data_IF_452331725266
#
_entry.id   IF_452331725266
#
_cell.length_a   1.000
_cell.length_b   1.000
_cell.length_c   1.000
_cell.angle_alpha   90.00
_cell.angle_beta   90.00
_cell.angle_gamma   90.00
#
_symmetry.space_group_name_H-M   'P 1'
#
loop_
_entity.id
_entity.type
_entity.pdbx_description
1 polymer ?
#
# COMPACT_ATOMS: atom_id res chain seq x y z
N UNK A 1 -6.90 -1.73 35.65
CA UNK A 1 -7.37 -2.81 34.41
C UNK A 1 -5.67 -3.13 33.85
N UNK A 2 -6.05 -4.20 33.90
CA UNK A 2 -3.91 -4.59 33.41
C UNK A 2 -4.18 -4.44 32.11
N UNK A 3 -3.56 -2.84 31.72
CA UNK A 3 -3.41 -3.11 29.91
C UNK A 3 -2.27 -4.24 29.73
N UNK A 4 -2.74 -5.22 28.97
CA UNK A 4 -2.49 -6.27 28.08
C UNK A 4 -1.68 -5.37 26.90
N UNK A 5 -0.06 -5.41 26.98
CA UNK A 5 0.43 -4.69 25.98
C UNK A 5 0.64 -5.96 24.47
N UNK A 6 0.49 -4.66 23.63
CA UNK A 6 -0.01 -5.40 22.35
C UNK A 6 1.54 -6.69 22.07
N UNK A 7 0.81 -7.27 21.38
CA UNK A 7 2.48 -8.45 21.12
C UNK A 7 1.86 -9.45 19.96
N UNK A 8 2.59 -8.92 19.04
CA UNK A 8 2.76 -10.27 17.72
C UNK A 8 2.54 -11.44 17.85
N UNK A 9 1.75 -12.51 17.46
CA UNK A 9 1.95 -13.81 17.35
C UNK A 9 3.56 -14.14 17.06
N UNK A 10 3.79 -15.49 17.26
CA UNK A 10 4.72 -16.03 17.07
C UNK A 10 5.32 -16.20 15.40
N UNK A 11 6.56 -15.59 15.03
CA UNK A 11 6.87 -15.30 13.87
C UNK A 11 7.00 -16.60 13.22
N UNK A 12 6.57 -17.46 13.60
CA UNK A 12 5.96 -18.74 12.08
C UNK A 12 4.52 -18.43 11.85
N UNK A 13 3.76 -18.20 13.12
CA UNK A 13 2.07 -17.92 12.98
C UNK A 13 1.57 -16.66 12.47
N UNK A 14 2.43 -15.55 12.29
CA UNK A 14 2.75 -14.01 11.67
C UNK A 14 2.81 -14.58 10.17
N UNK A 15 4.13 -15.37 9.86
CA UNK A 15 4.81 -15.88 8.38
C UNK A 15 3.47 -16.74 7.47
N UNK A 16 2.52 -17.70 8.50
CA UNK A 16 2.13 -18.34 7.67
C UNK A 16 0.72 -17.22 7.27
N UNK A 17 0.16 -16.80 8.08
CA UNK A 17 -1.15 -15.87 7.67
C UNK A 17 -0.48 -14.79 6.76
N UNK A 18 0.77 -13.98 6.97
CA UNK A 18 1.17 -13.01 5.81
C UNK A 18 1.13 -13.94 4.44
N UNK A 19 1.60 -14.82 4.49
CA UNK A 19 1.75 -15.63 3.03
C UNK A 19 0.25 -16.39 2.69
N UNK A 20 -0.55 -16.64 3.31
CA UNK A 20 -1.72 -17.27 3.40
C UNK A 20 -2.86 -16.00 2.60
N UNK A 21 -2.46 -14.60 2.79
CA UNK A 21 -3.23 -13.54 2.69
C UNK A 21 -2.54 -13.08 1.35
N UNK A 22 -1.18 -13.12 1.57
CA UNK A 22 -0.71 -12.54 0.24
C UNK A 22 -0.77 -13.92 -1.19
N UNK A 23 -0.75 -14.44 -0.58
CA UNK A 23 -1.63 -15.68 -1.54
C UNK A 23 -2.66 -15.72 -2.46
N UNK A 24 -3.88 -15.11 -1.64
CA UNK A 24 -4.86 -15.19 -1.60
C UNK A 24 -5.32 -13.54 -2.47
N UNK A 25 -4.65 -12.54 -2.07
CA UNK A 25 -4.62 -11.25 -2.61
C UNK A 25 -4.20 -11.31 -4.20
N UNK A 26 -2.87 -12.08 -3.99
CA UNK A 26 -1.90 -11.93 -5.54
C UNK A 26 -2.81 -13.07 -6.45
N UNK A 27 -3.15 -13.93 -6.19
CA UNK A 27 -3.76 -14.78 -6.35
C UNK A 27 -5.25 -15.01 -7.30
N UNK A 28 -6.02 -13.94 -6.44
CA UNK A 28 -7.23 -13.20 -7.05
C UNK A 28 -7.36 -11.97 -7.69
N UNK A 29 -6.01 -11.21 -7.76
CA UNK A 29 -5.49 -10.22 -8.38
C UNK A 29 -4.88 -11.05 -9.93
N UNK A 30 -4.14 -11.91 -10.19
CA UNK A 30 -3.93 -12.49 -11.13
C UNK A 30 -4.80 -13.32 -11.66
N UNK A 31 -5.64 -14.01 -10.68
CA UNK A 31 -6.84 -14.95 -11.60
C UNK A 31 -7.87 -13.86 -12.30
N UNK A 32 -8.25 -12.87 -11.40
CA UNK A 32 -9.52 -12.03 -12.22
C UNK A 32 -8.65 -11.02 -13.32
N UNK A 33 -7.46 -11.03 -13.54
CA UNK A 33 -7.01 -10.24 -14.58
C UNK A 33 -6.85 -11.08 -15.66
N UNK A 34 -6.04 -12.57 -15.55
CA UNK A 34 -5.97 -13.46 -16.40
C UNK A 34 -7.94 -13.64 -17.50
N UNK A 35 -8.82 -13.46 -16.21
CA UNK A 35 -9.78 -14.20 -16.48
C UNK A 35 -10.12 -12.97 -17.44
N UNK A 36 -10.59 -11.54 -16.74
CA UNK A 36 -10.89 -10.30 -17.83
C UNK A 36 -10.03 -10.54 -18.71
N UNK A 37 -9.02 -10.75 -19.20
CA UNK A 37 -7.72 -10.85 -20.25
C UNK A 37 -8.11 -11.78 -21.67
N UNK A 38 -8.64 -12.99 -21.26
CA UNK A 38 -8.17 -14.36 -21.97
C UNK A 38 -9.92 -14.74 -22.17
N UNK A 39 -10.49 -14.71 -21.01
CA UNK A 39 -11.54 -15.91 -21.04
C UNK A 39 -13.11 -14.97 -21.41
N UNK A 40 -13.13 -13.51 -20.63
CA UNK A 40 -14.01 -12.48 -20.66
C UNK A 40 -14.04 -11.64 -22.00
N UNK A 41 -15.17 -11.59 -22.73
CA UNK A 41 -15.55 -10.60 -23.67
C UNK A 41 -16.30 -9.81 -23.19
N UNK A 42 -15.95 -8.19 -23.28
CA UNK A 42 -16.76 -7.20 -22.87
C UNK A 42 -18.00 -7.08 -23.54
N UNK A 43 -19.44 -6.37 -23.23
CA UNK A 43 -20.30 -6.33 -24.13
C UNK A 43 -21.34 -5.29 -22.87
N UNK A 44 -22.37 -4.44 -23.64
CA UNK A 44 -23.27 -4.02 -22.77
C UNK A 44 -24.19 -4.42 -21.88
N UNK A 45 -24.51 -5.81 -22.01
CA UNK A 45 -25.41 -6.62 -21.55
C UNK A 45 -24.18 -7.17 -20.18
N UNK A 46 -23.26 -6.97 -19.89
CA UNK A 46 -22.33 -7.56 -18.89
C UNK A 46 -21.36 -5.91 -18.39
N UNK A 47 -21.10 -5.23 -18.83
CA UNK A 47 -20.77 -3.79 -18.45
C UNK A 47 -20.80 -3.82 -17.37
N UNK A 48 -22.16 -3.61 -16.10
CA UNK A 48 -21.91 -4.05 -14.85
C UNK A 48 -21.04 -4.80 -14.09
N UNK A 49 -20.99 -5.88 -14.63
CA UNK A 49 -20.14 -6.87 -13.69
C UNK A 49 -18.44 -7.03 -14.32
N UNK A 50 -18.40 -6.23 -15.68
CA UNK A 50 -17.13 -5.64 -16.14
C UNK A 50 -16.55 -4.15 -15.02
N UNK A 51 -17.06 -3.83 -14.29
CA UNK A 51 -17.38 -2.54 -13.35
C UNK A 51 -17.06 -2.71 -12.05
N UNK A 52 -17.58 -4.04 -12.09
CA UNK A 52 -17.14 -4.89 -10.23
C UNK A 52 -16.11 -5.30 -10.74
N UNK A 53 -15.57 -6.15 -11.28
CA UNK A 53 -14.46 -6.70 -11.72
C UNK A 53 -13.27 -5.57 -11.82
N UNK A 54 -13.22 -4.91 -12.69
CA UNK A 54 -12.75 -3.37 -12.38
C UNK A 54 -12.31 -3.00 -11.07
N UNK A 55 -13.68 -2.80 -9.87
CA UNK A 55 -13.50 -2.78 -8.53
C UNK A 55 -12.77 -3.08 -7.60
N UNK A 56 -12.76 -4.08 -7.94
CA UNK A 56 -12.24 -5.59 -7.02
C UNK A 56 -10.74 -5.56 -7.83
N UNK A 57 -10.45 -5.52 -8.98
CA UNK A 57 -8.98 -5.38 -9.55
C UNK A 57 -7.85 -4.18 -8.69
N UNK A 58 -9.26 -3.00 -8.72
CA UNK A 58 -8.48 -2.01 -7.82
C UNK A 58 -7.76 -2.29 -7.14
N UNK A 59 -9.39 -2.67 -6.02
CA UNK A 59 -8.91 -3.13 -5.03
C UNK A 59 -7.59 -3.63 -4.46
N UNK A 60 -8.03 -5.12 -4.86
CA UNK A 60 -6.47 -6.04 -5.06
C UNK A 60 -5.13 -5.72 -5.70
N UNK A 61 -5.23 -4.48 -6.78
CA UNK A 61 -4.36 -3.65 -6.97
C UNK A 61 -3.39 -3.02 -5.61
N UNK A 62 -4.61 -2.22 -4.79
CA UNK A 62 -3.99 -1.68 -3.74
C UNK A 62 -3.27 -2.92 -2.96
N UNK A 63 -4.20 -4.10 -2.41
CA UNK A 63 -3.65 -5.49 -1.63
C UNK A 63 -2.12 -5.99 -1.94
N UNK A 64 -1.70 -5.69 -3.76
CA UNK A 64 -0.95 -6.65 -3.78
C UNK A 64 0.54 -5.50 -3.58
N UNK A 65 0.26 -4.24 -3.18
CA UNK A 65 1.08 -3.23 -2.86
C UNK A 65 1.58 -3.21 -1.12
N UNK A 66 0.32 -3.68 -0.87
CA UNK A 66 0.39 -3.58 0.81
C UNK A 66 1.12 -4.96 1.18
N UNK A 67 1.08 -6.02 0.64
CA UNK A 67 1.64 -7.09 0.52
C UNK A 67 3.33 -7.14 0.33
N UNK A 68 3.81 -6.10 -0.72
CA UNK A 68 4.90 -5.47 -0.78
C UNK A 68 5.82 -5.01 0.46
N UNK A 69 4.84 -3.78 0.96
CA UNK A 69 4.68 -3.23 2.26
C UNK A 69 5.37 -3.57 3.12
N UNK A 70 4.45 -4.87 3.27
CA UNK A 70 4.76 -5.35 4.66
C UNK A 70 6.08 -6.41 4.24
N UNK A 71 6.60 -6.69 3.18
CA UNK A 71 7.89 -7.22 2.45
C UNK A 71 8.97 -6.24 2.86
N UNK A 72 8.66 -5.24 2.77
CA UNK A 72 9.60 -3.88 3.03
C UNK A 72 9.76 -3.79 4.08
N UNK A 73 9.07 -3.61 5.25
CA UNK A 73 9.64 -4.02 6.60
C UNK A 73 9.79 -5.29 7.51
N UNK A 74 10.25 -6.61 6.61
CA UNK A 74 10.27 -7.65 6.90
C UNK A 74 8.89 -8.06 7.72
N UNK A 75 7.55 -7.71 7.64
CA UNK A 75 6.73 -8.38 8.73
C UNK A 75 6.20 -9.31 7.55
N UNK A 76 6.21 -9.49 6.42
CA UNK A 76 5.66 -10.23 5.50
C UNK A 76 6.01 -11.67 5.87
N UNK A 77 7.01 -12.18 6.30
CA UNK A 77 8.01 -13.22 6.63
C UNK A 77 8.67 -12.57 7.41
N UNK A 78 8.35 -12.90 9.29
CA UNK A 78 9.81 -12.39 9.86
C UNK A 78 11.01 -13.22 10.05
N UNK A 79 12.24 -12.46 9.58
CA UNK A 79 13.03 -13.05 9.45
C UNK A 79 14.03 -13.43 8.58
N UNK A 80 13.08 -13.67 7.46
CA UNK A 80 13.53 -14.67 5.79
C UNK A 80 13.13 -13.22 4.93
N UNK A 81 14.06 -11.95 5.26
CA UNK A 81 14.32 -11.03 3.79
C UNK A 81 14.46 -11.25 2.90
N UNK A 82 14.86 -11.97 2.49
CA UNK A 82 15.39 -12.60 0.76
C UNK A 82 14.12 -13.13 0.18
N UNK A 83 13.63 -14.19 1.12
CA UNK A 83 11.92 -14.40 0.88
C UNK A 83 11.22 -13.23 0.12
N UNK A 84 10.88 -12.43 1.53
CA UNK A 84 10.29 -11.14 1.31
C UNK A 84 10.71 -10.21 -0.52
N UNK A 85 12.43 -9.91 0.13
CA UNK A 85 12.63 -9.33 -1.15
C UNK A 85 12.17 -10.27 -2.45
N UNK A 86 12.06 -11.25 -2.95
CA UNK A 86 12.00 -12.06 -3.59
C UNK A 86 10.76 -11.85 -4.33
N UNK A 87 9.12 -12.65 -3.36
CA UNK A 87 8.41 -11.86 -3.56
C UNK A 87 7.35 -10.32 -3.96
N UNK A 88 8.22 -9.73 -3.21
CA UNK A 88 7.70 -8.17 -3.60
C UNK A 88 8.29 -8.04 -4.95
N UNK A 89 9.58 -8.22 -5.50
CA UNK A 89 10.13 -8.18 -6.90
C UNK A 89 9.48 -8.57 -7.61
N UNK A 90 8.45 -9.63 -7.72
CA UNK A 90 8.06 -10.44 -8.74
C UNK A 90 6.50 -9.71 -8.82
N UNK A 91 5.88 -9.68 -7.48
CA UNK A 91 4.71 -8.79 -7.48
C UNK A 91 4.79 -7.24 -7.95
N UNK A 92 5.78 -6.42 -7.96
CA UNK A 92 5.79 -5.37 -8.01
C UNK A 92 6.17 -5.20 -9.56
N UNK A 93 7.42 -5.71 -10.03
CA UNK A 93 7.22 -5.76 -10.98
C UNK A 93 6.28 -6.17 -12.24
N UNK A 94 5.43 -7.23 -11.60
CA UNK A 94 3.91 -7.38 -12.47
C UNK A 94 3.44 -6.49 -12.82
N UNK A 95 2.90 -5.72 -11.32
CA UNK A 95 2.14 -4.72 -11.42
C UNK A 95 2.25 -3.03 -12.03
N UNK A 96 3.35 -2.91 -12.48
CA UNK A 96 3.78 -1.50 -13.56
C UNK A 96 5.27 -1.81 -14.08
N UNK A 97 6.07 -3.40 -13.64
CA UNK A 97 7.43 -3.21 -13.95
C UNK A 97 8.18 -2.42 -13.00
N UNK A 98 7.72 -2.41 -11.77
CA UNK A 98 8.60 -1.50 -10.50
C UNK A 98 9.62 -2.15 -10.07
N UNK A 99 10.86 -1.27 -10.07
CA UNK A 99 12.03 -2.25 -9.08
C UNK A 99 12.06 -1.73 -7.83
N UNK A 100 11.67 -3.03 -6.98
CA UNK A 100 11.75 -3.14 -5.25
C UNK A 100 12.80 -2.50 -4.91
N UNK A 101 14.17 -2.29 -5.33
CA UNK A 101 14.97 -1.46 -4.27
C UNK A 101 14.42 -0.02 -4.56
N UNK A 102 14.26 0.41 -5.40
CA UNK A 102 13.75 1.84 -5.36
C UNK A 102 12.39 2.08 -4.83
N UNK A 103 11.71 1.32 -4.43
CA UNK A 103 10.16 1.58 -3.58
C UNK A 103 10.94 1.07 -2.36
N UNK A 104 11.37 0.20 -2.22
CA UNK A 104 11.34 -0.14 -0.64
C UNK A 104 12.54 1.30 -0.14
N UNK A 105 13.84 1.03 -0.88
CA UNK A 105 14.62 2.24 -0.25
C UNK A 105 13.97 3.91 -0.17
N UNK A 106 12.84 3.79 -1.49
CA UNK A 106 11.83 5.38 -1.02
C UNK A 106 11.01 5.18 0.64
N UNK A 107 10.54 3.84 0.56
CA UNK A 107 9.74 3.72 1.68
C UNK A 107 10.27 3.70 3.21
N UNK A 108 11.48 3.30 3.18
CA UNK A 108 12.50 3.66 4.29
C UNK A 108 12.72 4.89 4.28
N UNK A 109 12.86 5.95 3.67
CA UNK A 109 13.11 7.42 3.49
C UNK A 109 12.06 8.05 3.93
N UNK A 110 11.23 7.83 3.58
CA UNK A 110 9.67 8.13 3.83
C UNK A 110 9.64 7.99 5.55
N UNK A 111 9.50 7.02 5.97
CA UNK A 111 9.93 6.39 7.32
C UNK A 111 10.39 7.31 8.18
N UNK A 112 11.48 7.71 7.56
CA UNK A 112 12.79 8.39 8.28
C UNK A 112 12.38 9.95 8.35
N UNK A 113 12.03 10.40 7.41
CA UNK A 113 11.89 11.93 6.99
C UNK A 113 10.48 12.47 6.84
N UNK A 114 9.46 11.70 7.24
CA UNK A 114 8.04 11.96 7.10
C UNK A 114 7.49 13.09 7.19
N UNK A 115 7.20 13.76 5.88
CA UNK A 115 6.64 15.38 6.34
C UNK A 115 8.03 16.04 6.06
N UNK A 116 9.16 15.91 5.65
CA UNK A 116 10.51 16.69 6.23
C UNK A 116 11.20 16.94 4.66
N UNK A 117 12.18 17.95 4.65
CA UNK A 117 12.70 18.16 3.41
C UNK A 117 13.32 16.65 3.16
N UNK A 118 13.48 15.83 2.12
CA UNK A 118 13.95 15.01 1.30
C UNK A 118 13.11 13.36 1.38
N UNK A 119 11.86 13.50 2.09
CA UNK A 119 10.97 12.69 1.89
C UNK A 119 10.38 12.36 0.65
N UNK A 120 10.79 10.77 0.21
CA UNK A 120 10.29 11.06 -1.35
C UNK A 120 8.93 11.05 -1.80
N UNK A 121 8.06 10.39 -0.88
CA UNK A 121 6.94 10.78 -0.86
C UNK A 121 5.50 11.49 -0.59
N UNK A 122 6.56 13.26 0.09
CA UNK A 122 5.86 14.56 0.49
C UNK A 122 6.43 15.39 -0.78
N UNK A 123 5.54 16.14 -0.95
CA UNK A 123 5.66 17.58 -1.64
C UNK A 123 5.61 18.75 -0.92
N UNK A 124 7.13 18.91 -0.51
CA UNK A 124 7.54 20.14 0.22
C UNK A 124 7.04 21.52 -0.47
N UNK A 125 6.76 21.68 -1.86
CA UNK A 125 6.70 22.96 -2.19
C UNK A 125 4.85 23.23 -2.21
N UNK A 126 4.40 22.18 -1.88
CA UNK A 126 2.90 22.19 -2.30
C UNK A 126 2.17 21.31 -1.20
N UNK A 127 2.34 21.12 0.14
CA UNK A 127 2.06 20.24 1.23
C UNK A 127 1.05 20.20 1.51
N UNK A 128 -0.36 21.01 0.79
CA UNK A 128 -1.74 20.97 1.02
C UNK A 128 -2.41 20.47 -0.24
N UNK A 129 -1.80 20.62 -1.51
CA UNK A 129 -2.08 20.62 -2.75
C UNK A 129 -2.59 19.01 -3.04
N UNK A 130 -3.77 18.44 -3.36
CA UNK A 130 -3.72 17.23 -3.34
C UNK A 130 -3.19 16.51 -5.51
N UNK A 131 -3.89 17.98 -5.63
CA UNK A 131 -3.43 17.44 -7.33
C UNK A 131 -1.85 17.24 -7.63
N UNK A 132 -1.28 18.83 -7.03
CA UNK A 132 0.12 19.05 -7.34
C UNK A 132 0.96 17.93 -6.55
N UNK A 133 0.51 17.21 -5.70
CA UNK A 133 1.29 16.44 -4.67
C UNK A 133 0.91 14.97 -5.52
N UNK A 134 0.05 14.30 -5.88
CA UNK A 134 -0.48 13.20 -6.57
C UNK A 134 0.41 13.12 -7.87
N UNK A 135 0.86 14.07 -8.61
CA UNK A 135 1.09 14.21 -10.04
C UNK A 135 3.04 14.17 -9.25
N UNK A 136 3.28 14.87 -8.45
CA UNK A 136 4.64 14.61 -7.73
C UNK A 136 4.84 13.26 -7.19
N UNK A 137 3.98 12.47 -6.66
CA UNK A 137 4.21 11.53 -6.59
C UNK A 137 4.47 10.26 -7.69
N UNK A 138 3.23 10.52 -8.07
CA UNK A 138 2.85 9.36 -9.30
C UNK A 138 4.04 9.37 -10.18
N UNK A 139 4.37 11.07 -10.89
CA UNK A 139 6.24 10.83 -11.70
C UNK A 139 7.40 10.09 -11.24
N UNK A 140 7.38 10.46 -9.54
CA UNK A 140 8.57 9.72 -9.38
C UNK A 140 8.66 8.48 -9.25
N UNK A 141 7.38 7.76 -9.34
CA UNK A 141 7.32 6.17 -9.53
C UNK A 141 7.27 5.54 -10.84
N UNK A 142 6.29 6.02 -11.68
CA UNK A 142 6.07 5.70 -12.59
C UNK A 142 6.79 6.56 -13.86
N UNK A 143 7.99 6.00 -13.94
CA UNK A 143 9.20 6.16 -14.34
C UNK A 143 9.28 6.04 -16.05
N UNK A 144 10.50 6.12 -16.96
CA UNK A 144 9.96 5.63 -18.36
C UNK A 144 10.29 3.50 -18.66
N UNK A 145 10.63 3.43 -17.26
CA UNK A 145 10.85 1.71 -17.45
C UNK A 145 9.00 1.35 -17.26
N UNK A 146 8.62 1.70 -16.61
CA UNK A 146 6.99 1.71 -16.36
C UNK A 146 6.52 2.23 -17.45
N UNK A 147 6.29 2.99 -17.98
CA UNK A 147 6.15 3.33 -19.41
C UNK A 147 6.41 2.11 -20.52
N UNK A 148 7.34 1.67 -21.16
CA UNK A 148 7.77 0.70 -21.45
C UNK A 148 7.17 -0.39 -21.54
N UNK A 149 7.14 -0.65 -20.13
CA UNK A 149 6.65 -1.94 -19.62
C UNK A 149 5.18 -2.30 -19.94
N UNK A 150 4.80 -1.44 -19.32
CA UNK A 150 2.69 -0.85 -19.74
C UNK A 150 2.32 -0.99 -21.03
N UNK A 151 3.48 -0.08 -21.75
CA UNK A 151 2.99 -0.12 -23.36
C UNK A 151 3.25 -1.68 -23.74
N UNK A 152 4.62 -2.24 -23.40
CA UNK A 152 4.74 -3.55 -24.07
C UNK A 152 3.54 -4.43 -23.70
N UNK A 153 3.09 -4.97 -22.88
CA UNK A 153 2.14 -5.79 -22.15
C UNK A 153 0.59 -5.10 -23.01
N UNK A 154 0.46 -3.76 -23.41
CA UNK A 154 -0.83 -3.45 -24.22
C UNK A 154 -0.89 -3.60 -25.24
N UNK A 155 0.14 -3.16 -26.07
CA UNK A 155 1.09 -3.94 -26.62
C UNK A 155 0.58 -5.42 -27.41
N UNK A 156 1.04 -5.80 -26.55
CA UNK A 156 0.76 -7.91 -26.45
C UNK A 156 -0.49 -7.97 -26.64
N UNK A 157 -1.33 -7.42 -25.72
CA UNK A 157 -2.80 -7.76 -25.33
C UNK A 157 -3.07 -6.99 -27.03
N UNK A 158 -3.47 -5.93 -27.05
CA UNK A 158 -4.00 -5.37 -28.31
C UNK A 158 -3.64 -6.28 -29.72
N UNK A 159 -2.39 -6.03 -30.22
CA UNK A 159 -1.67 -6.39 -31.72
C UNK A 159 -1.71 -8.10 -31.62
N UNK A 160 -1.17 -8.83 -30.67
CA UNK A 160 -0.61 -9.93 -31.05
C UNK A 160 -1.70 -11.06 -30.38
N UNK A 161 -2.83 -10.42 -28.94
CA UNK A 161 -4.22 -11.33 -28.55
C UNK A 161 -5.04 -10.89 -28.99
N UNK A 162 -5.07 -9.93 -29.84
CA UNK A 162 -6.73 -9.09 -30.17
C UNK A 162 -7.36 -8.68 -29.20
N UNK A 163 -6.92 -8.52 -27.74
CA UNK A 163 -8.37 -8.00 -26.94
C UNK A 163 -7.94 -6.77 -27.53
N UNK A 164 -9.93 -6.24 -27.26
CA UNK A 164 -10.60 -5.08 -27.57
C UNK A 164 -9.78 -4.04 -26.71
N UNK A 165 -9.44 -2.85 -26.88
CA UNK A 165 -8.50 -1.59 -26.62
C UNK A 165 -9.24 -0.96 -24.71
N UNK A 166 -10.61 -1.48 -25.25
CA UNK A 166 -11.82 -0.89 -24.83
C UNK A 166 -11.87 -1.75 -22.79
N UNK A 167 -11.57 -3.29 -23.16
CA UNK A 167 -11.46 -3.88 -22.19
C UNK A 167 -10.18 -3.60 -21.67
N UNK A 168 -8.86 -4.03 -22.40
CA UNK A 168 -7.72 -3.53 -21.88
C UNK A 168 -7.68 -2.30 -20.97
N UNK A 169 -8.19 -0.93 -21.29
CA UNK A 169 -8.06 -0.01 -20.38
C UNK A 169 -9.40 0.03 -19.27
N UNK A 170 -10.53 -0.81 -19.37
CA UNK A 170 -11.28 -0.87 -18.46
C UNK A 170 -11.10 -1.64 -17.15
N UNK A 171 -10.34 -2.77 -17.43
CA UNK A 171 -9.92 -3.79 -16.31
C UNK A 171 -8.82 -4.14 -16.37
N UNK A 172 -7.65 -3.47 -16.78
CA UNK A 172 -6.21 -3.64 -16.64
C UNK A 172 -5.67 -1.86 -16.67
N UNK A 173 -5.85 -1.20 -17.78
CA UNK A 173 -5.38 0.18 -17.32
C UNK A 173 -6.10 1.21 -16.42
N UNK A 174 -7.45 0.98 -16.11
CA UNK A 174 -8.36 1.85 -15.20
C UNK A 174 -8.00 1.42 -13.85
N UNK A 175 -8.26 0.41 -13.28
CA UNK A 175 -7.90 -0.44 -12.00
C UNK A 175 -6.10 0.31 -11.66
N UNK A 176 -5.43 -0.03 -12.61
CA UNK A 176 -4.02 0.36 -12.03
C UNK A 176 -3.48 1.23 -11.44
N UNK A 177 -4.61 2.74 -12.34
CA UNK A 177 -4.25 4.19 -12.29
C UNK A 177 -5.33 4.43 -11.15
N UNK A 178 -5.93 3.85 -11.02
CA UNK A 178 -7.22 4.11 -9.63
C UNK A 178 -6.38 3.54 -8.49
N UNK A 179 -5.82 2.50 -8.68
CA UNK A 179 -5.18 2.09 -7.11
C UNK A 179 -3.99 2.75 -7.08
N UNK A 180 -3.42 2.94 -7.81
CA UNK A 180 -2.44 4.32 -7.19
C UNK A 180 -2.60 5.40 -6.87
N UNK A 181 -3.85 6.20 -7.21
CA UNK A 181 -4.68 6.97 -6.70
C UNK A 181 -5.29 6.70 -5.15
N UNK A 182 -5.66 5.68 -4.75
CA UNK A 182 -6.29 4.96 -3.70
C UNK A 182 -5.05 5.16 -2.82
N UNK A 183 -3.94 4.30 -3.15
CA UNK A 183 -2.66 4.20 -2.46
C UNK A 183 -2.40 5.66 -1.74
N UNK A 184 -2.59 6.34 -2.68
CA UNK A 184 -1.63 8.05 -2.85
C UNK A 184 -2.57 8.59 -1.63
N UNK A 185 -4.07 8.55 -1.66
CA UNK A 185 -4.94 9.44 -1.46
C UNK A 185 -5.07 8.93 0.47
N UNK A 186 -5.18 7.58 0.53
CA UNK A 186 -5.35 6.86 1.96
C UNK A 186 -4.42 6.76 2.91
N UNK A 187 -2.63 5.75 2.02
CA UNK A 187 -1.50 5.83 2.36
C UNK A 187 -0.61 6.73 2.43
N UNK A 188 -0.93 8.15 1.50
CA UNK A 188 0.05 9.16 1.60
C UNK A 188 -0.26 10.34 2.00
N UNK A 189 -1.63 10.91 1.35
CA UNK A 189 -2.12 12.26 1.54
C UNK A 189 -2.91 12.37 2.63
N UNK A 190 -3.37 11.83 2.88
CA UNK A 190 -4.71 11.67 4.08
C UNK A 190 -3.91 11.67 5.50
N UNK A 191 -2.79 11.16 5.82
CA UNK A 191 -1.99 10.90 7.05
C UNK A 191 -1.07 12.09 6.87
N UNK A 192 -0.66 11.96 5.91
CA UNK A 192 0.63 13.49 5.73
C UNK A 192 0.33 14.90 5.18
N UNK A 193 -0.81 14.77 5.08
CA UNK A 193 -0.99 16.54 4.60
C UNK A 193 -1.13 17.76 5.95
N UNK A 194 0.11 19.16 5.09
CA UNK A 194 0.32 19.96 6.11
C UNK A 194 -1.33 20.24 6.00
N UNK A 195 -1.51 20.95 7.39
CA UNK A 195 -2.42 21.77 7.16
C UNK A 195 -2.18 22.61 8.79
N UNK A 196 -2.54 24.30 8.67
CA UNK A 196 -2.16 24.72 9.94
C UNK A 196 -3.00 24.96 11.14
N UNK A 197 -4.35 24.61 10.86
CA UNK A 197 -5.78 23.91 11.65
C UNK A 197 -5.31 22.47 12.49
N UNK A 198 -4.46 21.76 11.76
CA UNK A 198 -4.25 20.15 12.03
C UNK A 198 -2.82 19.98 12.39
N UNK A 199 -2.30 20.52 13.63
CA UNK A 199 -0.77 19.90 13.55
C UNK A 199 -0.89 17.96 13.71
N UNK A 200 0.54 17.77 13.77
CA UNK A 200 0.63 16.23 14.15
C UNK A 200 1.05 16.20 15.36
N UNK A 201 0.87 14.58 16.14
CA UNK A 201 0.77 14.45 17.15
C UNK A 201 2.33 14.21 17.41
N UNK A 202 3.39 14.04 16.60
CA UNK A 202 4.57 13.32 17.10
C UNK A 202 5.37 13.81 15.78
N UNK A 203 6.83 13.12 15.86
CA UNK A 203 7.88 13.46 14.82
C UNK A 203 7.25 12.53 13.67
N UNK A 204 6.60 11.28 13.39
CA UNK A 204 5.83 10.69 12.42
C UNK A 204 5.41 11.38 11.45
N UNK A 205 4.60 12.62 11.57
CA UNK A 205 3.93 13.41 10.88
C UNK A 205 2.68 13.05 10.12
N UNK A 206 2.11 11.72 10.82
CA UNK A 206 0.90 11.02 10.31
C UNK A 206 0.02 11.12 11.34
N UNK A 207 -0.90 10.62 10.72
CA UNK A 207 -2.20 10.55 11.52
C UNK A 207 -3.34 9.39 10.98
N UNK A 208 -4.24 9.33 12.00
CA UNK A 208 -5.04 7.78 11.77
C UNK A 208 -6.39 8.31 12.09
N UNK A 209 -6.82 7.80 10.92
CA UNK A 209 -8.59 8.00 10.60
C UNK A 209 -9.65 7.47 11.57
N UNK A 210 -10.84 7.88 11.74
CA UNK A 210 -11.49 7.76 12.68
C UNK A 210 -12.47 6.47 11.77
N UNK A 211 -11.61 5.33 10.79
CA UNK A 211 -12.73 4.51 10.43
C UNK A 211 -12.89 3.26 11.04
N UNK A 212 -13.61 2.93 10.97
CA UNK A 212 -14.51 1.56 11.09
C UNK A 212 -13.55 0.23 10.77
N UNK A 213 -13.11 -0.75 11.18
CA UNK A 213 -12.11 -1.78 10.79
C UNK A 213 -12.59 -2.32 9.12
N UNK A 214 -13.51 -2.40 8.68
CA UNK A 214 -14.42 -3.10 7.46
C UNK A 214 -13.95 -1.07 6.39
N UNK A 215 -14.00 -0.43 6.92
CA UNK A 215 -13.85 0.92 5.99
C UNK A 215 -11.97 1.07 5.78
N UNK A 216 -11.63 1.25 6.76
CA UNK A 216 -9.84 0.93 6.60
C UNK A 216 -9.47 -0.36 5.78
N UNK A 217 -10.38 -1.51 6.02
CA UNK A 217 -9.66 -2.95 5.19
C UNK A 217 -10.11 -2.06 3.34
N UNK A 218 -11.12 -1.75 3.33
CA UNK A 218 -11.79 -1.35 1.86
C UNK A 218 -11.12 -0.23 1.27
N UNK A 219 -10.36 1.01 1.99
CA UNK A 219 -9.50 2.03 1.60
C UNK A 219 -8.30 1.70 1.09
N UNK A 220 -7.49 0.77 2.13
CA UNK A 220 -5.90 0.60 2.12
C UNK A 220 -5.73 -0.08 2.84
N UNK A 221 -6.68 -0.98 3.21
CA UNK A 221 -5.90 -2.39 3.97
C UNK A 221 -5.04 -1.92 5.41
N UNK A 222 -6.45 -1.55 6.09
CA UNK A 222 -5.81 -0.98 7.12
C UNK A 222 -5.17 0.17 7.44
N UNK A 223 -4.44 0.29 6.33
CA UNK A 223 -3.57 2.01 6.38
C UNK A 223 -3.96 3.42 6.79
N UNK A 224 -5.71 3.47 6.64
CA UNK A 224 -6.09 4.56 7.72
C UNK A 224 -5.64 4.48 9.12
N UNK A 225 -4.63 3.27 9.84
CA UNK A 225 -4.40 3.47 11.10
C UNK A 225 -2.79 4.00 10.82
N UNK A 226 -2.69 4.86 10.10
CA UNK A 226 -0.87 5.47 9.55
C UNK A 226 -0.36 5.49 10.65
N UNK A 227 -0.70 6.12 11.86
CA UNK A 227 0.23 6.27 13.05
C UNK A 227 1.02 5.64 13.54
N UNK A 228 -0.17 4.71 13.76
CA UNK A 228 0.23 3.21 14.50
C UNK A 228 1.19 2.42 13.76
N UNK A 229 1.08 2.31 12.58
CA UNK A 229 2.23 1.62 11.56
C UNK A 229 3.50 2.27 11.56
N UNK A 230 3.43 3.37 11.88
CA UNK A 230 5.02 4.36 11.72
C UNK A 230 5.40 4.24 13.03
N UNK A 231 4.90 4.08 14.38
CA UNK A 231 5.14 3.58 15.77
C UNK A 231 5.83 2.50 15.84
N UNK A 232 4.32 0.98 14.84
CA UNK A 232 5.33 0.08 15.07
C UNK A 232 5.02 -0.51 13.58
N UNK A 233 6.00 -0.33 12.84
CA UNK A 233 6.21 -0.62 11.41
C UNK A 233 6.29 -2.15 11.18
N UNK A 234 6.46 -2.83 12.31
CA UNK A 234 6.93 -4.19 12.67
C UNK A 234 5.03 -5.36 12.52
N UNK A 235 4.57 -4.34 12.89
CA UNK A 235 2.97 -4.96 12.64
C UNK A 235 2.93 -5.26 11.37
N UNK A 236 2.15 -6.15 10.57
CA UNK A 236 1.16 -6.68 9.35
C UNK A 236 0.29 -6.14 9.46
N UNK A 237 -0.22 -5.79 8.25
CA UNK A 237 -1.43 -4.51 8.00
C UNK A 237 -3.21 -5.66 8.65
N UNK A 238 -2.95 -6.49 8.60
CA UNK A 238 -3.54 -7.50 8.82
C UNK A 238 -4.09 -7.13 10.80
N UNK A 239 -2.75 -6.75 11.35
CA UNK A 239 -2.68 -6.53 12.73
C UNK A 239 -3.02 -5.23 13.00
N UNK A 240 -2.56 -4.15 12.21
CA UNK A 240 -3.06 -2.84 12.73
C UNK A 240 -4.26 -2.66 12.93
N UNK A 241 -5.22 -2.96 13.28
CA UNK A 241 -7.08 -2.84 13.85
C UNK A 241 -6.34 -3.48 15.24
N UNK A 242 -6.12 -4.48 15.91
CA UNK A 242 -5.94 -4.84 16.81
C UNK A 242 -4.53 -3.65 17.66
N UNK A 243 -3.86 -3.63 16.88
CA UNK A 243 -2.60 -2.87 17.35
C UNK A 243 -3.34 -1.20 18.20
N UNK A 244 -4.34 -1.03 17.19
CA UNK A 244 -4.81 0.60 17.47
C UNK A 244 -6.05 0.51 18.53
N UNK A 245 -6.23 -0.64 19.20
CA UNK A 245 -7.30 -0.99 19.90
C UNK A 245 -6.87 -1.39 21.14
N UNK A 246 -5.61 -1.96 20.91
CA UNK A 246 -4.37 -2.07 22.17
C UNK A 246 -3.76 -0.58 22.60
N UNK A 247 -3.77 0.57 22.08
CA UNK A 247 -3.02 1.97 22.15
C UNK A 247 -1.69 2.04 22.06
N UNK A 248 -1.32 1.40 20.78
CA UNK A 248 0.11 0.99 20.71
C UNK A 248 0.98 2.51 20.36
N UNK A 249 0.64 3.69 20.02
CA UNK A 249 0.89 5.21 20.34
C UNK A 249 1.09 5.70 21.60
N UNK A 250 0.26 5.39 22.00
CA UNK A 250 0.44 5.87 23.50
C UNK A 250 1.02 5.03 24.84
N UNK A 251 1.22 3.80 24.32
CA UNK A 251 2.18 2.94 24.70
C UNK A 251 3.89 3.44 24.52
N UNK A 252 3.72 3.77 22.61
CA UNK A 252 5.45 4.31 22.55
C UNK A 252 5.89 5.48 23.24
N UNK A 253 4.71 6.84 23.24
CA UNK A 253 4.90 7.83 23.84
C UNK A 253 5.63 7.59 25.61
N UNK A 254 4.69 6.46 26.49
CA UNK A 254 5.00 5.98 28.03
C UNK A 254 6.58 5.42 28.03
N UNK A 255 6.74 4.68 27.15
CA UNK A 255 8.64 3.94 26.85
C UNK A 255 8.86 4.93 26.94
N UNK A 256 9.12 6.31 25.84
CA UNK A 256 9.80 7.14 25.60
C UNK A 256 9.87 7.84 26.25
N UNK A 257 9.04 8.56 27.17
CA UNK A 257 9.51 9.24 28.39
C UNK A 257 10.36 8.39 29.66
N UNK A 258 10.08 7.16 30.00
CA UNK A 258 10.70 6.70 30.65
C UNK A 258 11.96 6.41 30.60
N UNK A 259 12.20 6.48 29.41
CA UNK A 259 13.79 5.65 28.80
C UNK A 259 14.88 7.83 29.21
N UNK A 260 13.77 8.88 28.60
CA UNK A 260 14.40 9.64 29.24
C UNK A 260 14.30 10.36 30.82
N UNK A 261 13.92 10.02 31.35
CA UNK A 261 13.63 10.26 32.85
C UNK A 261 14.73 8.98 33.42
N UNK A 262 15.11 8.03 33.04
CA UNK A 262 16.47 6.92 33.46
C UNK A 262 17.16 7.19 33.20
N UNK A 263 17.47 8.07 31.72
CA UNK A 263 19.09 8.84 31.11
C UNK A 263 19.42 10.09 32.02
N UNK A 264 18.53 10.75 32.64
CA UNK A 264 18.32 12.15 33.36
C UNK A 264 19.54 12.18 34.45
#
# INVERSE_FOLDING_TARGET
MSEQRFTLPYRSAQGLIGLALAALIAGGWLGIHAYAMFVFELSWSNLPFAILMAAVQCWLSVGVFIVCHDAMHGSLLPGKGRVNAAIATVLLFLYAGFAWRTLRDAHHTHHRLAGHKGDPDFDEDNPSSFARWYWTFFKRYFGWQSLIFVHTVVGIYWLVLGIPMVQIVLLYGAPALLSSLQLFYFGTYRPHHHADAKPFADKHNARTDGFSTLTSLLTCFHFGYHLEHHHRPDVPWWALPAARRARVVEQSYEAGTVRKEIAA
#
